data_IF_475391510193
#
_entry.id   IF_475391510193
#
_cell.length_a   1.000
_cell.length_b   1.000
_cell.length_c   1.000
_cell.angle_alpha   90.00
_cell.angle_beta   90.00
_cell.angle_gamma   90.00
#
_symmetry.space_group_name_H-M   'P 1'
#
loop_
_entity.id
_entity.type
_entity.pdbx_description
1 polymer ?
#
# COMPACT_ATOMS: atom_id res chain seq x y z
N UNK A 1 9.07 -5.78 24.30
CA UNK A 1 10.13 -7.17 25.19
C UNK A 1 9.80 -8.41 24.02
N UNK A 2 8.91 -8.97 23.65
CA UNK A 2 8.94 -10.41 23.11
C UNK A 2 10.19 -10.26 21.90
N UNK A 3 9.63 -9.58 20.87
CA UNK A 3 10.52 -9.52 19.68
C UNK A 3 12.54 -9.76 20.03
N UNK A 4 12.54 -8.92 20.45
CA UNK A 4 14.48 -8.45 20.55
C UNK A 4 14.48 -9.88 21.77
N UNK A 5 14.27 -10.81 22.07
CA UNK A 5 14.35 -12.46 22.52
C UNK A 5 14.33 -13.35 21.98
N UNK A 6 13.77 -12.59 20.67
CA UNK A 6 14.09 -13.87 19.08
C UNK A 6 15.26 -14.05 18.24
N UNK A 7 16.17 -12.82 18.57
CA UNK A 7 17.22 -12.85 17.76
C UNK A 7 18.28 -12.65 18.62
N UNK A 8 19.42 -13.74 18.63
CA UNK A 8 20.70 -14.08 19.25
C UNK A 8 21.76 -13.48 19.01
N UNK A 9 22.17 -12.79 20.22
CA UNK A 9 23.97 -12.22 19.55
C UNK A 9 24.60 -12.51 18.02
N UNK A 10 24.85 -14.23 18.45
CA UNK A 10 25.57 -14.24 16.61
C UNK A 10 24.94 -14.22 16.20
N UNK A 11 23.03 -14.41 15.94
CA UNK A 11 22.72 -14.28 14.64
C UNK A 11 23.11 -12.35 13.91
N UNK A 12 22.92 -11.49 15.09
CA UNK A 12 23.62 -10.51 15.19
C UNK A 12 24.52 -10.20 14.39
N UNK A 13 25.85 -11.15 14.50
CA UNK A 13 27.06 -10.50 14.25
C UNK A 13 27.67 -10.41 15.37
N UNK A 14 27.24 -10.56 16.79
CA UNK A 14 27.58 -10.27 17.72
C UNK A 14 28.39 -11.58 19.42
N UNK A 15 29.32 -11.05 19.75
CA UNK A 15 29.92 -12.11 20.74
C UNK A 15 28.90 -12.25 21.41
N UNK A 16 28.71 -13.83 21.65
CA UNK A 16 26.99 -14.34 22.61
C UNK A 16 27.37 -13.55 24.13
N UNK A 17 28.31 -13.19 24.61
CA UNK A 17 28.78 -12.14 26.43
C UNK A 17 28.51 -13.55 27.26
N UNK A 18 28.67 -14.94 26.81
CA UNK A 18 28.79 -15.90 27.66
C UNK A 18 28.19 -15.85 29.20
N UNK A 19 28.30 -16.92 30.03
CA UNK A 19 27.49 -17.31 31.16
C UNK A 19 27.19 -15.75 32.15
N UNK A 20 27.77 -14.38 31.80
CA UNK A 20 27.17 -13.27 32.61
C UNK A 20 26.23 -13.14 31.78
N UNK A 21 25.52 -12.73 30.42
CA UNK A 21 24.25 -12.18 29.98
C UNK A 21 22.99 -12.92 30.40
N UNK A 22 22.50 -11.79 30.91
CA UNK A 22 20.90 -12.26 32.05
C UNK A 22 19.44 -11.93 30.96
N UNK A 23 19.78 -11.03 29.81
CA UNK A 23 18.91 -10.71 29.09
C UNK A 23 18.67 -11.30 27.72
N UNK A 24 17.83 -12.33 27.30
CA UNK A 24 17.53 -13.24 26.47
C UNK A 24 17.51 -12.34 25.29
N UNK A 25 18.77 -12.91 23.91
CA UNK A 25 19.46 -12.40 23.35
C UNK A 25 19.29 -11.03 22.84
N UNK A 26 18.68 -10.42 22.57
CA UNK A 26 19.90 -8.51 21.65
C UNK A 26 19.16 -7.73 23.08
N UNK A 27 20.08 -6.61 23.59
CA UNK A 27 20.24 -5.74 24.36
C UNK A 27 18.99 -4.27 23.27
N UNK A 28 18.78 -3.32 24.13
CA UNK A 28 18.36 -2.41 23.61
C UNK A 28 19.75 -1.49 22.95
N UNK A 29 20.60 -1.28 23.71
CA UNK A 29 21.57 -0.88 23.15
C UNK A 29 22.38 -1.38 22.02
N UNK A 30 22.53 -2.92 21.97
CA UNK A 30 22.71 -3.75 20.78
C UNK A 30 21.72 -3.39 19.95
N UNK A 31 20.98 -3.56 20.04
CA UNK A 31 19.72 -3.12 18.40
C UNK A 31 19.80 -1.78 18.15
N UNK A 32 20.06 -0.65 19.22
CA UNK A 32 20.45 0.94 18.26
C UNK A 32 21.16 1.20 17.84
N UNK A 33 22.76 0.10 18.27
CA UNK A 33 23.56 0.26 17.23
C UNK A 33 23.77 -0.19 16.23
N UNK A 34 23.12 -2.08 16.10
CA UNK A 34 23.20 -2.60 15.05
C UNK A 34 21.96 -1.54 13.77
N UNK A 35 21.29 -1.01 13.99
CA UNK A 35 20.40 -0.26 13.53
C UNK A 35 20.44 0.97 12.95
N UNK A 36 22.05 1.74 13.73
CA UNK A 36 22.68 2.87 13.66
C UNK A 36 21.49 4.07 14.39
N UNK A 37 21.44 3.83 15.53
CA UNK A 37 20.24 4.78 15.77
C UNK A 37 20.74 5.08 17.51
N UNK A 38 20.17 6.08 18.10
CA UNK A 38 20.38 6.33 19.83
C UNK A 38 19.91 5.18 20.68
N UNK A 39 20.73 4.70 21.85
CA UNK A 39 19.60 3.96 22.84
C UNK A 39 18.44 4.75 23.37
N UNK A 40 18.26 5.74 23.55
CA UNK A 40 17.44 6.94 24.17
C UNK A 40 15.86 6.60 23.27
N UNK A 41 16.54 6.29 21.72
CA UNK A 41 15.59 6.47 20.66
C UNK A 41 14.84 5.80 20.57
N UNK A 42 15.34 4.52 20.45
CA UNK A 42 15.04 3.11 20.16
C UNK A 42 13.92 2.82 21.36
N UNK A 43 14.59 3.69 22.57
CA UNK A 43 13.54 3.05 23.76
C UNK A 43 12.34 3.78 23.95
N UNK A 44 12.31 5.16 23.33
CA UNK A 44 10.89 5.72 22.96
C UNK A 44 9.86 4.84 21.91
N UNK A 45 11.22 4.73 21.12
CA UNK A 45 10.23 3.94 19.93
C UNK A 45 9.48 2.67 19.93
N UNK A 46 10.00 1.79 21.44
CA UNK A 46 9.79 0.76 22.27
C UNK A 46 8.19 1.00 22.87
N UNK A 47 8.56 2.39 23.36
CA UNK A 47 6.98 2.68 24.38
C UNK A 47 6.41 3.25 23.59
N UNK A 48 5.95 3.32 22.25
CA UNK A 48 5.16 4.11 21.29
C UNK A 48 5.36 5.71 21.33
N UNK A 49 6.28 6.16 21.88
CA UNK A 49 5.95 7.57 22.10
C UNK A 49 6.33 8.46 20.73
N UNK A 50 5.46 9.64 20.80
CA UNK A 50 5.04 10.20 19.43
C UNK A 50 6.73 10.79 18.75
N UNK A 51 7.55 10.24 18.35
CA UNK A 51 8.65 10.46 17.58
C UNK A 51 8.76 10.73 15.93
N UNK A 52 9.22 11.67 15.54
CA UNK A 52 9.31 11.15 13.98
C UNK A 52 11.05 10.11 13.55
N UNK A 53 10.17 9.12 13.15
CA UNK A 53 10.93 7.70 12.33
C UNK A 53 10.77 7.94 10.88
N UNK A 54 11.95 8.01 10.20
CA UNK A 54 11.92 7.36 9.08
C UNK A 54 12.16 6.05 8.86
N UNK A 55 11.28 5.61 7.33
CA UNK A 55 11.10 4.39 6.59
C UNK A 55 12.95 3.30 6.47
N UNK A 56 13.56 4.31 6.61
CA UNK A 56 15.14 3.54 6.62
C UNK A 56 15.51 3.50 7.78
N UNK A 57 15.20 4.30 9.31
CA UNK A 57 15.11 3.63 10.43
C UNK A 57 14.73 2.68 10.81
N UNK A 58 13.45 2.38 10.55
CA UNK A 58 12.64 1.33 10.67
C UNK A 58 13.07 0.19 9.46
N UNK A 59 13.42 0.05 8.96
CA UNK A 59 13.99 -0.85 8.04
C UNK A 59 14.75 -1.27 8.52
N UNK A 60 16.35 -0.61 8.68
CA UNK A 60 17.09 -1.21 9.95
C UNK A 60 16.81 -1.43 11.07
N UNK A 61 16.03 -1.61 11.82
CA UNK A 61 15.44 -2.04 13.38
C UNK A 61 14.70 -3.47 12.95
N UNK A 62 13.73 -3.26 11.78
CA UNK A 62 13.07 -4.51 11.22
C UNK A 62 14.20 -5.90 10.62
N UNK A 63 15.57 -5.38 9.89
CA UNK A 63 16.84 -6.23 9.94
C UNK A 63 17.21 -6.79 10.81
N UNK A 64 17.82 -5.73 11.77
CA UNK A 64 18.11 -6.12 13.00
C UNK A 64 17.36 -7.17 13.89
N UNK A 65 16.38 -7.04 13.89
CA UNK A 65 15.20 -7.71 14.64
C UNK A 65 14.77 -9.02 13.99
N UNK A 66 15.24 -9.23 12.39
CA UNK A 66 14.89 -10.10 12.03
C UNK A 66 13.10 -10.51 11.84
N UNK A 67 12.72 -9.42 11.88
CA UNK A 67 11.04 -9.25 11.21
C UNK A 67 10.72 -9.81 10.59
N UNK A 68 9.97 -11.00 10.25
CA UNK A 68 9.07 -11.39 8.84
C UNK A 68 8.28 -10.29 8.10
N UNK A 69 8.04 -9.99 7.04
CA UNK A 69 7.07 -9.38 6.66
C UNK A 69 6.21 -7.96 7.18
N UNK A 70 5.33 -9.93 7.62
CA UNK A 70 4.31 -9.06 8.17
C UNK A 70 4.45 -8.28 9.36
N UNK A 71 5.73 -8.65 10.22
CA UNK A 71 5.96 -7.87 11.51
C UNK A 71 6.51 -6.77 11.05
N UNK A 72 7.26 -6.25 9.59
CA UNK A 72 8.37 -5.35 9.32
C UNK A 72 7.09 -4.11 9.09
N UNK A 73 5.60 -4.90 8.43
CA UNK A 73 4.68 -3.76 7.65
C UNK A 73 3.84 -3.30 8.89
N UNK A 74 3.59 -4.16 10.10
CA UNK A 74 3.02 -4.09 11.04
C UNK A 74 3.87 -2.96 12.03
N UNK A 75 5.22 -3.01 11.75
CA UNK A 75 6.12 -2.28 12.50
C UNK A 75 5.83 -0.60 11.56
N UNK A 76 5.97 -0.42 10.41
CA UNK A 76 5.72 0.69 9.88
C UNK A 76 4.25 1.26 10.24
N UNK A 77 2.90 0.33 10.12
CA UNK A 77 2.07 0.94 10.71
C UNK A 77 1.99 1.56 12.11
N UNK A 78 3.08 0.56 13.07
CA UNK A 78 3.15 0.92 14.51
C UNK A 78 3.31 3.21 14.65
N UNK A 79 4.41 2.84 13.39
CA UNK A 79 4.75 4.26 13.51
C UNK A 79 4.53 5.21 12.56
N UNK A 80 3.65 4.98 12.20
CA UNK A 80 2.64 5.87 11.25
C UNK A 80 3.28 6.39 9.98
N UNK A 81 3.65 5.09 9.64
CA UNK A 81 4.40 5.40 8.15
C UNK A 81 3.72 4.03 7.41
N UNK A 82 3.37 4.53 5.82
CA UNK A 82 3.11 3.74 5.33
C UNK A 82 4.31 2.45 4.96
N UNK A 83 3.58 0.94 5.00
CA UNK A 83 4.25 -0.01 5.03
C UNK A 83 4.93 0.01 3.33
N UNK A 84 6.13 -0.89 3.70
CA UNK A 84 6.75 -1.18 2.63
C UNK A 84 5.61 -2.43 1.83
N UNK A 85 5.95 -2.68 0.58
CA UNK A 85 5.53 -3.53 0.27
C UNK A 85 6.32 -4.81 0.60
N UNK A 86 5.15 -6.00 0.91
CA UNK A 86 5.92 -7.18 1.57
C UNK A 86 6.97 -7.58 0.68
N UNK A 87 8.28 -7.84 1.13
CA UNK A 87 9.38 -8.18 0.24
C UNK A 87 9.28 -9.73 0.22
N UNK A 88 9.41 -10.23 -0.93
CA UNK A 88 9.13 -11.32 -1.06
C UNK A 88 10.01 -12.50 -0.55
N UNK A 89 9.92 -13.30 0.73
CA UNK A 89 10.29 -14.17 1.44
C UNK A 89 11.18 -15.00 0.27
N UNK A 90 12.10 -15.51 0.08
CA UNK A 90 12.90 -15.95 -1.31
C UNK A 90 12.36 -16.99 -1.81
N UNK A 91 11.79 -17.93 -1.12
CA UNK A 91 11.13 -19.30 -1.65
C UNK A 91 9.36 -18.76 -2.01
N UNK A 92 9.25 -17.73 -2.14
CA UNK A 92 7.75 -17.14 -2.74
C UNK A 92 7.89 -15.92 -3.93
N UNK A 93 9.56 -15.60 -4.21
CA UNK A 93 9.46 -15.02 -5.19
C UNK A 93 8.57 -15.19 -6.60
N UNK A 94 8.48 -16.82 -6.45
CA UNK A 94 8.22 -17.20 -7.50
C UNK A 94 6.60 -17.45 -7.76
N UNK A 95 5.83 -16.93 -6.85
CA UNK A 95 4.68 -16.51 -6.20
C UNK A 95 4.38 -14.87 -6.37
N UNK A 96 4.94 -13.92 -6.60
CA UNK A 96 4.92 -12.52 -6.56
C UNK A 96 5.21 -11.96 -8.23
N UNK A 97 6.34 -13.25 -8.95
CA UNK A 97 6.31 -13.30 -10.11
C UNK A 97 5.46 -13.65 -11.11
N UNK A 98 4.54 -14.70 -10.25
CA UNK A 98 3.50 -15.52 -10.71
C UNK A 98 2.56 -14.37 -10.77
N UNK A 99 2.14 -13.66 -10.05
CA UNK A 99 0.98 -12.12 -10.00
C UNK A 99 1.65 -11.18 -10.63
N UNK A 100 2.79 -10.86 -10.99
CA UNK A 100 2.71 -9.82 -11.86
C UNK A 100 2.22 -10.27 -13.21
N UNK A 101 2.88 -11.69 -13.92
CA UNK A 101 2.42 -12.07 -14.92
C UNK A 101 0.64 -12.19 -14.80
N UNK A 102 -0.04 -12.39 -13.65
CA UNK A 102 -1.36 -12.46 -13.88
C UNK A 102 -1.76 -11.26 -14.08
N UNK A 103 -1.18 -9.79 -13.85
CA UNK A 103 -1.60 -8.60 -13.61
C UNK A 103 -1.39 -8.02 -15.44
N UNK A 104 -0.42 -8.25 -15.83
CA UNK A 104 0.53 -8.23 -17.03
C UNK A 104 -0.31 -8.86 -18.26
N UNK A 105 -0.81 -10.14 -17.79
CA UNK A 105 -1.81 -10.74 -19.05
C UNK A 105 -3.39 -9.84 -18.84
N UNK A 106 -3.61 -9.26 -17.98
CA UNK A 106 -4.49 -8.83 -18.21
C UNK A 106 -4.96 -7.36 -18.56
N UNK A 107 -3.49 -6.74 -19.90
CA UNK A 107 -2.97 -5.79 -20.25
C UNK A 107 -4.20 -6.29 -21.62
N UNK A 108 -4.89 -5.15 -22.50
CA UNK A 108 -4.09 -3.52 -22.21
C UNK A 108 -4.82 -2.77 -21.58
N UNK A 109 -6.14 -3.70 -20.23
CA UNK A 109 -6.63 -3.00 -19.06
C UNK A 109 -5.91 -2.94 -17.76
N UNK A 110 -6.45 -1.89 -17.30
CA UNK A 110 -5.34 -1.47 -16.20
C UNK A 110 -5.78 -2.30 -14.80
N UNK A 111 -4.78 -3.04 -13.91
CA UNK A 111 -4.85 -4.11 -13.06
C UNK A 111 -3.87 -3.41 -12.28
N UNK A 112 -4.07 -3.66 -10.51
CA UNK A 112 -3.68 -3.40 -9.58
C UNK A 112 -3.73 -4.68 -8.64
N UNK A 113 -3.03 -4.62 -7.58
CA UNK A 113 -3.10 -5.49 -6.46
C UNK A 113 -2.27 -4.80 -5.18
N UNK A 114 -3.35 -4.76 -4.17
CA UNK A 114 -3.32 -4.21 -3.00
C UNK A 114 -3.47 -5.38 -1.89
N UNK A 115 -3.03 -5.02 -0.79
CA UNK A 115 -3.28 -5.39 0.36
C UNK A 115 -4.51 -5.44 1.00
N UNK A 116 -4.54 -5.23 2.25
CA UNK A 116 -5.94 -5.50 3.38
C UNK A 116 -6.01 -4.12 4.02
N UNK A 117 -4.67 -3.03 3.54
CA UNK A 117 -5.31 -1.17 4.31
C UNK A 117 -5.20 -0.73 2.92
N UNK A 118 -5.35 -1.47 1.53
CA UNK A 118 -5.51 -0.87 0.48
C UNK A 118 -3.77 -0.23 0.35
N UNK A 119 -2.68 -0.70 1.11
CA UNK A 119 -1.96 -0.19 0.43
C UNK A 119 -1.47 -1.17 -1.13
N UNK A 120 -1.10 -0.50 -2.38
CA UNK A 120 -0.51 -0.65 -3.71
C UNK A 120 0.79 -1.84 -3.44
N UNK A 121 0.67 -3.26 -3.94
CA UNK A 121 1.65 -3.90 -3.97
C UNK A 121 2.45 -4.28 -5.52
N UNK A 122 1.46 -4.16 -6.50
CA UNK A 122 1.65 -4.43 -7.83
C UNK A 122 0.59 -3.43 -8.34
N UNK A 123 1.16 -3.59 -9.89
CA UNK A 123 0.50 -2.63 -10.81
C UNK A 123 0.88 -2.85 -12.16
N UNK A 124 0.22 -2.67 -13.48
CA UNK A 124 0.50 -2.94 -14.91
C UNK A 124 0.52 -2.05 -15.17
N UNK A 125 1.04 -2.25 -16.68
CA UNK A 125 1.54 -0.33 -17.54
C UNK A 125 0.25 0.52 -17.42
N UNK A 126 -0.52 -0.38 -17.69
CA UNK A 126 -2.34 0.04 -17.98
C UNK A 126 -2.80 1.22 -17.06
N UNK A 127 -2.74 0.41 -15.42
CA UNK A 127 -2.67 0.88 -14.13
C UNK A 127 -1.74 2.59 -13.81
N UNK A 128 -0.53 2.48 -14.43
CA UNK A 128 0.46 3.43 -14.88
C UNK A 128 -0.38 4.75 -16.07
N UNK A 129 -0.82 4.14 -16.83
CA UNK A 129 -1.33 4.95 -17.96
C UNK A 129 -2.40 5.71 -17.60
N UNK A 130 -3.12 4.64 -17.18
CA UNK A 130 -5.30 5.50 -17.16
C UNK A 130 -5.05 5.80 -15.60
N UNK A 131 -4.69 5.12 -14.36
CA UNK A 131 -4.62 5.11 -13.14
C UNK A 131 -3.94 6.36 -12.80
N UNK A 132 -2.49 6.54 -13.44
CA UNK A 132 -1.47 7.71 -13.11
C UNK A 132 -0.70 7.14 -11.84
N UNK A 133 -1.00 5.33 -11.67
CA UNK A 133 0.12 4.67 -10.89
C UNK A 133 1.23 4.91 -10.81
N UNK A 134 2.41 5.24 -10.00
CA UNK A 134 4.11 5.74 -9.86
C UNK A 134 4.36 5.38 -8.87
N UNK A 135 5.77 4.61 -8.79
CA UNK A 135 6.68 4.28 -7.76
C UNK A 135 6.88 5.11 -6.75
N UNK A 136 6.83 4.87 -5.90
CA UNK A 136 7.37 6.14 -4.68
C UNK A 136 5.89 7.43 -4.18
N UNK A 137 5.07 7.04 -5.27
CA UNK A 137 3.86 7.98 -5.20
C UNK A 137 2.51 7.32 -4.62
N UNK A 138 1.98 5.87 -5.40
CA UNK A 138 1.31 5.53 -5.48
C UNK A 138 1.65 4.58 -3.96
N UNK A 139 1.37 4.76 -2.82
CA UNK A 139 1.31 3.60 -1.53
C UNK A 139 0.16 3.14 -1.23
N UNK A 140 -0.53 4.43 -1.05
CA UNK A 140 -1.94 3.69 -0.75
C UNK A 140 -3.37 4.08 -1.26
N UNK A 141 -3.45 3.24 -2.24
CA UNK A 141 -5.12 3.59 -3.10
C UNK A 141 -5.96 4.25 -2.65
N UNK A 142 -6.06 4.33 -1.31
CA UNK A 142 -7.45 4.95 -0.41
C UNK A 142 -6.61 6.32 0.02
N UNK A 143 -5.67 6.30 0.20
CA UNK A 143 -4.51 8.18 0.69
C UNK A 143 -4.94 9.23 -0.94
N UNK A 144 -4.50 8.07 -1.98
CA UNK A 144 -4.33 8.77 -2.91
C UNK A 144 -5.31 9.04 -3.42
N UNK A 145 -6.45 8.03 -3.60
CA UNK A 145 -7.69 8.66 -4.41
C UNK A 145 -8.29 9.76 -3.48
N UNK A 146 -7.68 10.15 -2.23
CA UNK A 146 -8.19 11.78 -1.59
C UNK A 146 -7.44 12.55 -1.63
N UNK A 147 -6.20 12.34 -1.89
CA UNK A 147 -4.81 13.51 -1.81
C UNK A 147 -3.56 13.67 -3.26
N UNK A 148 -4.17 12.44 -4.14
CA UNK A 148 -3.66 12.80 -5.71
C UNK A 148 -4.39 13.77 -6.29
N UNK A 149 -4.35 15.42 -6.39
CA UNK A 149 -4.55 16.42 -7.13
C UNK A 149 -5.33 15.79 -8.60
N UNK A 150 -3.86 14.92 -9.56
CA UNK A 150 -4.11 14.63 -10.63
C UNK A 150 -5.23 14.05 -11.05
N UNK A 151 -5.40 12.69 -9.83
CA UNK A 151 -6.06 11.71 -10.05
C UNK A 151 -7.73 12.13 -9.62
N UNK A 152 -7.77 13.42 -8.64
CA UNK A 152 -9.33 14.10 -8.63
C UNK A 152 -9.54 14.84 -10.00
N UNK A 153 -9.10 15.62 -10.31
CA UNK A 153 -9.09 15.92 -11.71
C UNK A 153 -9.45 15.29 -12.40
N UNK A 154 -9.20 14.09 -12.56
CA UNK A 154 -9.78 13.52 -14.09
C UNK A 154 -11.23 12.30 -13.76
N UNK A 155 -11.50 12.18 -12.40
CA UNK A 155 -12.18 11.46 -12.28
C UNK A 155 -13.53 12.22 -12.37
N UNK A 156 -14.29 11.70 -13.43
CA UNK A 156 -15.88 12.55 -12.95
C UNK A 156 -16.91 11.91 -12.26
N UNK A 157 -16.49 10.87 -11.70
CA UNK A 157 -17.46 10.12 -11.02
C UNK A 157 -16.56 10.14 -9.31
N UNK A 158 -15.92 11.16 -9.09
CA UNK A 158 -15.37 10.79 -7.94
C UNK A 158 -15.94 11.02 -6.80
N UNK A 159 -17.04 11.78 -6.61
CA UNK A 159 -18.24 12.49 -5.56
C UNK A 159 -18.98 10.94 -5.33
N UNK A 160 -18.87 10.33 -5.91
CA UNK A 160 -19.69 9.13 -5.62
C UNK A 160 -18.89 7.50 -5.41
N UNK A 161 -17.81 7.76 -6.27
CA UNK A 161 -16.77 6.87 -5.43
C UNK A 161 -16.28 6.69 -4.25
N UNK A 162 -16.26 8.34 -4.02
CA UNK A 162 -15.26 8.65 -2.85
C UNK A 162 -16.66 7.91 -1.75
N UNK A 163 -17.91 7.69 -1.45
CA UNK A 163 -18.81 7.15 -0.65
C UNK A 163 -18.42 6.06 -0.47
N UNK A 164 -18.33 5.31 -1.32
CA UNK A 164 -18.52 3.72 -1.42
C UNK A 164 -17.00 3.49 -0.94
N UNK A 165 -15.79 3.82 -1.96
CA UNK A 165 -14.89 3.38 -0.95
C UNK A 165 -14.53 3.27 0.68
N UNK A 166 -14.92 4.29 0.63
CA UNK A 166 -14.72 5.38 2.18
C UNK A 166 -16.12 4.01 2.93
N UNK A 167 -17.39 3.61 2.42
CA UNK A 167 -18.07 2.95 3.07
C UNK A 167 -17.45 1.04 3.21
N UNK A 168 -16.73 0.88 1.75
CA UNK A 168 -16.16 -0.31 1.82
C UNK A 168 -15.06 -1.17 2.53
N UNK A 169 -14.08 0.46 3.09
CA UNK A 169 -12.80 0.27 4.07
C UNK A 169 -13.54 0.02 5.35
N UNK A 170 -13.99 0.98 5.92
CA UNK A 170 -15.17 0.60 7.05
C UNK A 170 -15.43 -0.61 7.22
N UNK A 171 -16.21 -0.98 6.30
CA UNK A 171 -16.82 -2.93 5.90
C UNK A 171 -15.59 -3.96 6.79
N UNK A 172 -14.83 -3.34 5.97
CA UNK A 172 -13.31 -4.72 6.24
C UNK A 172 -12.69 -3.64 7.49
N UNK A 173 -12.52 -2.83 7.87
CA UNK A 173 -11.75 -2.72 9.24
C UNK A 173 -12.46 -2.89 10.76
N UNK A 174 -14.07 -2.63 10.32
CA UNK A 174 -15.16 -2.79 11.74
C UNK A 174 -15.02 -4.56 12.30
N UNK A 175 -14.47 -5.19 10.70
CA UNK A 175 -14.50 -6.58 12.06
C UNK A 175 -12.92 -6.72 11.69
N UNK A 176 -12.10 -5.71 11.95
CA UNK A 176 -10.48 -6.28 12.97
C UNK A 176 -10.29 -4.40 13.67
N UNK A 177 -11.62 -4.54 15.00
CA UNK A 177 -11.36 -3.19 15.40
C UNK A 177 -10.46 -3.03 16.16
N UNK A 178 -9.51 -3.65 16.65
CA UNK A 178 -8.21 -3.68 17.34
C UNK A 178 -6.56 -3.59 16.30
N UNK A 179 -7.24 -3.69 15.42
CA UNK A 179 -6.20 -3.52 13.99
C UNK A 179 -5.38 -2.17 14.09
N UNK A 180 -4.40 -1.68 14.42
CA UNK A 180 -4.06 -0.42 14.45
C UNK A 180 -3.50 0.06 12.79
N UNK A 181 -3.29 -1.19 12.16
CA UNK A 181 -3.42 -0.36 10.30
C UNK A 181 -4.48 0.10 10.16
N UNK A 182 -5.60 0.02 10.15
CA UNK A 182 -7.05 0.18 9.56
C UNK A 182 -6.71 1.55 10.70
N UNK A 183 -6.55 1.76 11.83
CA UNK A 183 -6.24 2.90 12.74
C UNK A 183 -5.93 3.89 12.21
N UNK A 184 -4.97 3.86 11.80
CA UNK A 184 -3.75 4.99 11.07
C UNK A 184 -3.75 5.20 10.17
N UNK A 185 -4.15 4.87 8.93
CA UNK A 185 -4.97 4.69 7.33
C UNK A 185 -6.34 5.87 8.03
N UNK A 186 -7.02 5.52 8.55
CA UNK A 186 -8.06 6.29 9.40
C UNK A 186 -7.46 7.48 9.71
N UNK A 187 -6.95 7.69 11.15
CA UNK A 187 -6.38 8.84 11.72
C UNK A 187 -5.50 9.81 10.63
N UNK A 188 -4.62 9.04 9.64
CA UNK A 188 -3.79 9.94 8.44
C UNK A 188 -4.70 10.55 7.37
N UNK A 189 -5.74 9.76 6.97
CA UNK A 189 -6.87 10.55 6.19
C UNK A 189 -7.55 11.55 6.95
N UNK A 190 -7.94 10.91 8.28
CA UNK A 190 -8.45 12.45 9.00
C UNK A 190 -7.75 13.81 9.12
N UNK A 191 -6.16 13.12 9.37
CA UNK A 191 -5.72 14.54 9.52
C UNK A 191 -5.54 14.88 8.05
N UNK A 192 -5.58 14.78 6.69
CA UNK A 192 -5.44 15.47 5.34
C UNK A 192 -6.67 15.62 4.48
N UNK A 193 -7.67 14.68 4.86
CA UNK A 193 -8.82 15.22 4.13
C UNK A 193 -9.82 15.52 4.74
N UNK A 194 -10.54 16.76 4.81
CA UNK A 194 -11.97 16.76 5.03
C UNK A 194 -13.16 15.99 4.51
N UNK A 195 -13.41 15.89 3.45
CA UNK A 195 -13.48 15.10 2.76
C UNK A 195 -13.83 13.42 3.21
N UNK A 196 -12.96 12.79 3.41
CA UNK A 196 -12.99 11.90 3.69
C UNK A 196 -13.49 11.82 5.90
N UNK A 197 -13.03 12.77 6.32
CA UNK A 197 -13.31 12.88 7.34
C UNK A 197 -15.31 12.78 7.32
N UNK A 198 -16.02 13.69 6.88
CA UNK A 198 -17.06 14.04 6.58
C UNK A 198 -17.77 12.76 6.37
N UNK A 199 -17.37 12.06 5.36
CA UNK A 199 -17.77 10.74 5.11
C UNK A 199 -17.47 9.57 5.91
N UNK A 200 -15.99 9.77 6.57
CA UNK A 200 -16.07 8.62 7.96
C UNK A 200 -17.05 8.66 9.14
N UNK A 201 -17.67 10.10 9.46
CA UNK A 201 -18.55 10.38 10.62
C UNK A 201 -19.97 9.96 10.28
N UNK A 202 -20.30 9.70 8.62
CA UNK A 202 -21.31 9.24 8.51
C UNK A 202 -21.49 8.03 8.96
N UNK A 203 -20.74 7.00 9.19
CA UNK A 203 -20.47 5.33 9.68
C UNK A 203 -21.31 4.94 8.39
N UNK A 204 -21.60 5.10 7.14
CA UNK A 204 -21.82 4.14 5.81
C UNK A 204 -21.24 3.02 5.96
N UNK A 205 -21.72 1.60 5.82
CA UNK A 205 -20.89 0.42 5.58
C UNK A 205 -21.70 -0.03 4.00
N UNK A 206 -20.55 -0.70 3.81
CA UNK A 206 -21.08 -1.27 2.41
C UNK A 206 -20.53 -2.27 2.04
N UNK A 207 -20.89 -3.59 1.59
CA UNK A 207 -20.16 -4.74 1.21
C UNK A 207 -19.09 -4.15 -0.01
N UNK A 208 -18.04 -4.70 -0.21
CA UNK A 208 -17.01 -5.14 -1.65
C UNK A 208 -17.87 -5.56 -2.79
N UNK A 209 -17.91 -4.28 -3.52
CA UNK A 209 -18.62 -4.54 -4.39
C UNK A 209 -17.93 -4.19 -5.86
N UNK A 210 -18.24 -3.93 -7.28
CA UNK A 210 -17.98 -3.45 -8.03
C UNK A 210 -18.12 -2.01 -8.43
N UNK A 211 -16.65 -0.74 -8.81
CA UNK A 211 -17.08 0.41 -8.61
C UNK A 211 -17.21 0.50 -10.22
N UNK A 212 -17.92 1.82 -10.61
CA UNK A 212 -17.84 2.38 -11.79
C UNK A 212 -17.06 3.33 -11.98
N UNK A 213 -16.25 3.77 -12.69
CA UNK A 213 -15.15 4.60 -12.92
C UNK A 213 -15.40 5.34 -14.15
N UNK A 214 -15.57 6.75 -13.94
CA UNK A 214 -15.74 7.67 -15.31
C UNK A 214 -14.42 8.69 -15.14
N UNK A 215 -13.34 8.54 -15.78
CA UNK A 215 -12.06 9.40 -16.21
C UNK A 215 -11.74 9.68 -17.26
N UNK A 216 -11.98 10.91 -17.20
CA UNK A 216 -10.98 11.78 -18.39
C UNK A 216 -9.89 11.77 -18.66
N UNK A 217 -9.21 11.05 -19.24
CA UNK A 217 -7.45 10.62 -19.96
C UNK A 217 -7.43 11.75 -20.98
N UNK A 218 -6.30 12.45 -20.60
CA UNK A 218 -6.02 13.25 -21.38
C UNK A 218 -5.44 13.10 -22.88
N UNK A 219 -5.28 12.21 -23.42
CA UNK A 219 -4.54 11.55 -24.83
C UNK A 219 -5.95 11.05 -25.40
N UNK A 220 -7.45 10.83 -24.81
CA UNK A 220 -8.27 9.66 -25.66
C UNK A 220 -9.33 10.44 -24.50
N UNK A 221 -9.35 11.05 -24.15
CA UNK A 221 -10.63 11.67 -23.38
C UNK A 221 -11.63 10.76 -22.34
N UNK A 222 -12.75 10.79 -21.98
CA UNK A 222 -13.62 9.53 -21.39
C UNK A 222 -13.37 8.48 -21.47
N UNK A 223 -13.39 7.48 -20.56
CA UNK A 223 -13.16 6.20 -20.23
C UNK A 223 -13.92 5.78 -19.01
N UNK A 224 -14.59 4.51 -19.64
CA UNK A 224 -15.49 4.05 -18.25
C UNK A 224 -15.19 2.81 -18.28
N UNK A 225 -14.98 2.79 -16.97
CA UNK A 225 -14.24 1.29 -16.04
C UNK A 225 -14.89 0.98 -15.37
N UNK A 226 -15.24 -0.37 -15.64
CA UNK A 226 -15.67 -1.04 -14.16
C UNK A 226 -14.65 -1.51 -13.24
N UNK A 227 -14.53 -1.37 -11.48
CA UNK A 227 -13.20 -2.01 -10.77
C UNK A 227 -13.95 -3.27 -10.28
N UNK A 228 -13.51 -4.07 -10.36
CA UNK A 228 -13.73 -5.54 -9.88
C UNK A 228 -12.98 -5.70 -8.57
N UNK A 229 -13.19 -6.02 -7.53
CA UNK A 229 -11.72 -6.68 -6.35
C UNK A 229 -12.27 -8.04 -6.22
N UNK A 230 -11.88 -9.16 -6.48
CA UNK A 230 -10.88 -10.09 -6.00
C UNK A 230 -10.21 -10.86 -4.90
N UNK A 231 -10.51 -11.12 -4.17
CA UNK A 231 -9.53 -11.84 -2.71
C UNK A 231 -9.23 -13.18 -3.13
N UNK A 232 -8.04 -13.68 -3.34
CA UNK A 232 -7.02 -14.61 -3.41
C UNK A 232 -6.80 -15.31 -2.29
N UNK A 233 -7.83 -16.59 -2.39
CA UNK A 233 -7.45 -17.62 -1.14
C UNK A 233 -6.40 -17.84 -1.17
N UNK A 234 -5.27 -18.19 -2.24
CA UNK A 234 -3.83 -18.30 -1.52
C UNK A 234 -3.05 -17.51 -0.70
N UNK A 235 -3.66 -16.47 -0.80
CA UNK A 235 -3.13 -14.81 -0.44
C UNK A 235 -4.42 -14.12 0.24
N UNK A 236 -4.79 -14.23 1.69
CA UNK A 236 -5.79 -13.59 2.07
C UNK A 236 -5.35 -12.58 2.40
N UNK A 237 -4.06 -12.05 2.80
CA UNK A 237 -4.04 -10.85 2.54
C UNK A 237 -3.85 -9.76 1.64
N UNK A 238 -3.64 -10.34 0.12
CA UNK A 238 -4.04 -9.59 -0.84
C UNK A 238 -5.54 -9.47 -1.98
N UNK A 239 -5.21 -8.53 -2.17
CA UNK A 239 -6.76 -8.53 -3.28
C UNK A 239 -6.69 -8.15 -4.82
N UNK A 240 -6.97 -8.58 -5.92
CA UNK A 240 -6.54 -7.71 -7.50
C UNK A 240 -7.97 -7.25 -7.66
N UNK A 241 -7.25 -6.41 -8.49
CA UNK A 241 -8.52 -4.97 -8.43
C UNK A 241 -8.34 -5.12 -10.36
N UNK A 242 -9.55 -5.12 -11.25
CA UNK A 242 -9.38 -5.83 -12.19
C UNK A 242 -10.22 -4.33 -12.81
N UNK A 243 -9.79 -3.07 -13.64
CA UNK A 243 -10.75 -2.56 -14.60
C UNK A 243 -10.92 -3.03 -15.92
N UNK A 244 -12.43 -3.68 -15.67
CA UNK A 244 -12.64 -3.86 -16.89
C UNK A 244 -13.53 -2.58 -17.60
N UNK A 245 -13.18 -2.37 -19.02
CA UNK A 245 -14.00 -1.64 -19.81
C UNK A 245 -15.19 -1.71 -19.49
N UNK A 246 -16.04 -0.60 -20.01
CA UNK A 246 -17.45 -0.84 -20.30
C UNK A 246 -17.64 -0.46 -21.66
N UNK A 247 -18.85 -0.89 -22.47
CA UNK A 247 -18.89 -0.99 -23.51
C UNK A 247 -19.20 0.53 -24.11
N UNK A 248 -19.31 1.62 -23.31
CA UNK A 248 -19.75 3.25 -23.56
C UNK A 248 -17.96 3.74 -23.54
N UNK A 249 -18.61 4.97 -24.76
CA UNK A 249 -16.85 5.52 -25.10
C UNK A 249 -16.20 5.48 -25.94
N UNK A 250 -16.38 4.12 -26.35
CA UNK A 250 -15.38 3.37 -27.00
C UNK A 250 -14.44 2.41 -26.49
N UNK A 251 -14.24 2.93 -24.89
CA UNK A 251 -13.66 2.36 -23.81
C UNK A 251 -12.07 1.27 -24.31
N UNK A 252 -12.90 0.49 -24.49
CA UNK A 252 -11.89 -0.62 -24.90
C UNK A 252 -11.03 -0.97 -25.78
N UNK A 253 -11.78 0.19 -27.16
CA UNK A 253 -10.50 0.41 -28.15
C UNK A 253 -9.44 1.68 -27.94
N UNK A 254 -9.96 2.12 -27.20
CA UNK A 254 -8.99 3.43 -26.62
C UNK A 254 -7.98 2.81 -25.71
N UNK A 255 -8.27 2.09 -24.84
CA UNK A 255 -7.38 1.27 -23.88
C UNK A 255 -6.20 0.58 -24.71
N UNK A 256 -6.77 -0.34 -25.89
CA UNK A 256 -5.92 -0.76 -26.47
C UNK A 256 -4.70 -0.15 -27.98
N UNK A 257 -5.48 1.24 -28.28
CA UNK A 257 -4.68 2.42 -28.73
C UNK A 257 -3.82 2.80 -27.79
N UNK A 258 -4.12 3.17 -26.69
CA UNK A 258 -3.20 3.68 -25.51
C UNK A 258 -1.66 2.28 -24.99
N UNK A 259 -2.33 1.17 -25.33
CA UNK A 259 -1.21 0.13 -25.18
C UNK A 259 -0.38 -0.27 -26.46
N UNK A 260 -0.91 0.33 -27.79
CA UNK A 260 0.09 0.13 -28.83
C UNK A 260 1.20 1.32 -28.81
N UNK A 261 2.07 0.37 -29.99
CA UNK A 261 3.57 1.67 -29.62
C UNK A 261 2.92 3.24 -30.23
N UNK A 262 2.57 3.32 -30.27
CA UNK A 262 1.84 4.64 -31.01
C UNK A 262 0.98 5.48 -30.10
N UNK A 263 0.25 4.88 -28.92
CA UNK A 263 0.06 5.62 -28.18
C UNK A 263 0.49 5.58 -27.16
N UNK A 264 1.75 4.97 -26.50
CA UNK A 264 3.28 4.75 -25.93
C UNK A 264 3.54 5.92 -26.38
N UNK A 265 3.91 6.34 -27.19
CA UNK A 265 4.91 7.80 -28.17
C UNK A 265 3.56 8.93 -27.99
N UNK A 266 2.45 8.92 -28.16
CA UNK A 266 1.68 10.00 -27.63
C UNK A 266 1.31 10.42 -26.10
N UNK A 267 1.63 8.99 -25.30
CA UNK A 267 1.28 9.39 -23.97
C UNK A 267 2.52 9.86 -23.46
N UNK A 268 3.53 9.78 -24.09
CA UNK A 268 4.91 10.67 -23.35
C UNK A 268 5.29 12.03 -23.83
N UNK A 269 4.88 13.33 -23.57
CA UNK A 269 5.33 14.52 -23.30
C UNK A 269 4.00 15.39 -24.22
N UNK A 270 3.57 16.91 -23.37
CA UNK A 270 4.66 17.38 -22.27
C UNK A 270 3.82 17.79 -21.44
N UNK A 271 4.18 17.70 -19.93
CA UNK A 271 4.12 18.76 -19.07
C UNK A 271 4.47 20.21 -19.60
N UNK A 272 3.47 20.88 -19.40
CA UNK A 272 3.94 22.34 -19.66
C UNK A 272 4.36 22.97 -18.51
N UNK A 273 5.82 23.77 -18.71
CA UNK A 273 5.96 24.34 -17.75
C UNK A 273 5.64 25.58 -16.75
#
# INVERSE_FOLDING_TARGET
MSRRARVTPAQAGLPDGGARRRTPGLRREEVAVLAGVGASWYQWLEQGRDISVSPQVLDAVARVLRLSNAERRHLYVLAGLNPPVPEVEPGKRDMCEGLQRVIDAWMPYPAHIMDLYYNCVLYNDAAATVLGMRPGITQNCLIDFFTDPMYRSRSLSWEQNARTVVAQFRAVSSARPDDEGFQQVVARLTAVSPEFTELWERRDIEEPGQIRKELDHPAVGLLCLEASVMRMPVRPDLAIVLHTPLDEANTAGKLEWLASPEGRRGAMYPVAG
#
